data_IF_384866048480
#
_entry.id   IF_384866048480
#
_cell.length_a   1.000
_cell.length_b   1.000
_cell.length_c   1.000
_cell.angle_alpha   90.00
_cell.angle_beta   90.00
_cell.angle_gamma   90.00
#
_symmetry.space_group_name_H-M   'P 1'
#
loop_
_entity.id
_entity.type
_entity.pdbx_description
1 polymer ?
#
# COMPACT_ATOMS: atom_id res chain seq x y z
N UNK A 1 -3.54 11.84 1.98
CA UNK A 1 -3.79 12.55 2.66
C UNK A 1 -2.56 12.41 3.44
N UNK A 2 -2.02 13.21 4.16
CA UNK A 2 -0.83 13.68 4.26
C UNK A 2 -0.85 14.06 5.92
N UNK A 3 -0.63 13.76 6.87
CA UNK A 3 -0.71 14.09 8.29
C UNK A 3 0.31 15.20 9.12
N UNK A 4 1.17 15.67 9.24
CA UNK A 4 1.81 16.62 9.61
C UNK A 4 1.44 17.39 11.08
N UNK A 5 2.86 17.66 11.98
CA UNK A 5 2.66 18.31 12.95
C UNK A 5 3.47 20.14 12.33
N UNK A 6 2.83 21.27 13.19
CA UNK A 6 3.65 22.43 12.58
C UNK A 6 3.65 23.10 14.39
N UNK A 7 5.33 23.35 14.05
CA UNK A 7 5.88 24.57 15.15
C UNK A 7 5.61 25.75 14.39
N UNK A 8 5.14 27.04 15.06
CA UNK A 8 4.50 28.33 14.68
C UNK A 8 5.54 28.71 14.49
N UNK A 9 5.63 29.22 13.23
CA UNK A 9 6.49 31.04 13.21
C UNK A 9 6.03 32.15 12.45
N UNK A 10 5.77 33.37 12.81
CA UNK A 10 4.95 34.54 12.83
C UNK A 10 5.22 35.18 11.13
N UNK A 11 4.19 35.93 10.81
CA UNK A 11 4.05 36.58 9.35
C UNK A 11 4.80 37.70 9.00
N UNK A 12 5.13 37.16 7.68
CA UNK A 12 5.85 38.43 7.17
C UNK A 12 4.86 38.96 5.83
N UNK A 13 4.56 39.95 5.47
CA UNK A 13 3.71 40.72 4.55
C UNK A 13 5.07 40.65 3.48
N UNK A 14 4.03 40.57 2.28
CA UNK A 14 4.29 40.35 0.86
C UNK A 14 3.56 41.28 -0.09
N UNK A 15 4.00 42.29 -0.86
CA UNK A 15 3.10 42.80 -1.64
C UNK A 15 2.37 41.86 -2.90
N UNK A 16 1.16 42.08 -3.27
CA UNK A 16 0.71 41.46 -4.14
C UNK A 16 0.93 42.39 -5.57
N UNK A 17 1.09 41.16 -6.70
CA UNK A 17 1.33 41.78 -8.48
C UNK A 17 0.11 41.09 -8.49
N UNK A 18 -1.06 41.55 -9.07
CA UNK A 18 -2.19 40.99 -9.61
C UNK A 18 -1.73 41.12 -11.00
N UNK A 19 -2.05 39.39 -11.00
CA UNK A 19 -2.17 39.06 -12.75
C UNK A 19 -2.82 38.26 -13.11
N UNK A 20 -4.23 38.88 -14.14
CA UNK A 20 -5.85 38.35 -14.14
C UNK A 20 -5.38 37.13 -14.93
N UNK A 21 -5.20 36.00 -14.12
CA UNK A 21 -5.35 34.62 -15.00
C UNK A 21 -7.17 34.35 -15.34
N UNK A 22 -7.35 34.27 -16.67
CA UNK A 22 -8.93 34.07 -16.63
C UNK A 22 -9.03 32.47 -16.48
N UNK A 23 -10.07 32.03 -15.24
CA UNK A 23 -10.84 30.79 -14.88
C UNK A 23 -10.66 29.92 -16.17
N UNK A 24 -9.60 28.89 -16.44
CA UNK A 24 -9.84 27.51 -16.97
C UNK A 24 -11.29 27.22 -16.36
N UNK A 25 -12.24 26.75 -17.27
CA UNK A 25 -13.07 25.99 -16.92
C UNK A 25 -12.60 24.65 -15.64
N UNK A 26 -13.31 24.79 -15.00
CA UNK A 26 -12.34 23.32 -13.92
C UNK A 26 -13.55 22.19 -14.31
N UNK A 27 -12.41 21.26 -15.10
CA UNK A 27 -13.10 20.02 -15.82
C UNK A 27 -14.13 19.21 -14.98
N UNK A 28 -15.00 18.60 -14.92
CA UNK A 28 -15.71 17.97 -14.22
C UNK A 28 -14.71 16.72 -14.44
N UNK A 29 -14.89 15.94 -12.94
CA UNK A 29 -13.69 14.86 -12.53
C UNK A 29 -14.71 13.52 -13.09
N UNK A 30 -14.10 13.48 -14.41
CA UNK A 30 -14.77 11.63 -14.60
C UNK A 30 -13.15 10.87 -14.58
N UNK A 31 -13.61 9.75 -13.38
CA UNK A 31 -12.67 8.59 -13.49
C UNK A 31 -12.29 8.02 -14.74
N UNK A 32 -11.43 7.89 -15.59
CA UNK A 32 -11.06 7.58 -16.62
C UNK A 32 -10.54 6.52 -16.42
N UNK A 33 -11.04 5.48 -17.19
CA UNK A 33 -10.64 4.26 -17.31
C UNK A 33 -8.90 4.39 -18.18
N UNK A 34 -9.11 5.61 -18.84
CA UNK A 34 -7.44 5.89 -19.14
C UNK A 34 -6.75 6.35 -18.33
N UNK A 35 -5.24 6.07 -18.58
CA UNK A 35 -4.34 6.50 -17.60
C UNK A 35 -3.50 7.73 -18.35
N UNK A 36 -3.29 9.25 -17.82
CA UNK A 36 -3.19 10.06 -18.63
C UNK A 36 -1.88 9.42 -18.66
N UNK A 37 -0.97 10.35 -20.25
CA UNK A 37 0.24 10.27 -20.93
C UNK A 37 1.38 10.71 -19.55
N UNK A 38 2.73 10.37 -19.88
CA UNK A 38 3.65 11.21 -19.05
C UNK A 38 4.02 12.66 -19.43
N UNK A 39 3.37 12.86 -21.00
CA UNK A 39 3.38 14.32 -21.64
C UNK A 39 1.52 15.41 -20.81
N UNK A 40 0.79 14.53 -20.82
CA UNK A 40 -0.30 14.68 -20.19
C UNK A 40 0.00 14.95 -18.28
N UNK A 41 0.43 14.35 -17.65
CA UNK A 41 1.01 14.49 -16.18
C UNK A 41 1.46 15.66 -16.18
N UNK A 42 2.93 16.28 -16.48
CA UNK A 42 3.02 17.51 -16.83
C UNK A 42 2.00 19.03 -16.71
N UNK A 43 1.12 18.70 -17.59
CA UNK A 43 0.29 19.43 -17.54
C UNK A 43 -1.02 19.34 -16.47
N UNK A 44 -1.34 18.47 -15.80
CA UNK A 44 -2.35 18.41 -14.81
C UNK A 44 -1.54 19.31 -13.25
N UNK A 45 -2.24 19.68 -12.76
CA UNK A 45 -1.91 19.72 -11.12
C UNK A 45 -2.48 18.99 -10.72
N UNK A 46 -1.42 18.47 -9.31
CA UNK A 46 -1.64 17.28 -8.49
C UNK A 46 -2.86 17.48 -7.30
N UNK A 47 -3.14 18.56 -7.32
CA UNK A 47 -4.23 18.54 -6.26
C UNK A 47 -5.57 19.21 -7.14
N UNK A 48 -6.59 18.82 -7.87
CA UNK A 48 -7.63 19.63 -9.14
C UNK A 48 -7.91 20.95 -8.34
N UNK A 49 -8.49 21.37 -7.25
CA UNK A 49 -8.47 22.46 -6.96
C UNK A 49 -8.82 22.29 -5.20
N UNK A 50 -8.57 23.60 -4.82
CA UNK A 50 -8.72 23.90 -3.35
C UNK A 50 -10.10 23.62 -3.01
N UNK A 51 -11.24 23.74 -3.60
CA UNK A 51 -12.64 23.49 -3.24
C UNK A 51 -13.07 22.16 -3.08
N UNK A 52 -12.76 20.86 -3.90
CA UNK A 52 -12.46 19.71 -4.48
C UNK A 52 -11.65 19.14 -3.35
N UNK A 53 -10.67 19.77 -2.79
CA UNK A 53 -9.68 19.12 -1.66
C UNK A 53 -10.95 19.17 -0.37
N UNK A 54 -11.31 20.70 0.01
CA UNK A 54 -12.03 20.94 0.86
C UNK A 54 -13.02 20.03 1.06
N UNK A 55 -13.82 19.68 -0.20
CA UNK A 55 -14.89 19.05 -0.47
C UNK A 55 -14.66 17.20 0.40
N UNK A 56 -13.33 16.88 -0.29
CA UNK A 56 -12.76 15.51 0.08
C UNK A 56 -12.36 15.54 1.56
N UNK A 57 -12.02 16.56 2.23
CA UNK A 57 -11.53 16.55 3.26
C UNK A 57 -12.84 16.25 4.41
N UNK A 58 -14.02 16.43 3.83
CA UNK A 58 -14.90 16.08 4.70
C UNK A 58 -15.91 14.88 5.00
N UNK A 59 -15.20 13.90 3.98
CA UNK A 59 -15.27 12.58 3.85
C UNK A 59 -14.57 11.43 5.07
N UNK A 60 -13.19 12.53 5.27
CA UNK A 60 -12.14 12.08 6.18
C UNK A 60 -12.55 12.53 7.54
N UNK A 61 -12.81 11.18 8.38
CA UNK A 61 -12.43 11.64 9.91
C UNK A 61 -11.21 11.05 10.24
N UNK A 62 -10.55 11.61 11.20
CA UNK A 62 -9.06 11.39 11.87
C UNK A 62 -9.02 11.79 13.69
N UNK A 63 -7.76 10.80 14.11
CA UNK A 63 -7.67 11.72 15.59
C UNK A 63 -7.72 13.34 15.59
N UNK A 64 -7.93 13.66 16.31
CA UNK A 64 -7.61 15.27 16.71
C UNK A 64 -6.45 15.99 16.73
N UNK A 65 -5.14 15.10 17.20
CA UNK A 65 -3.95 15.03 17.28
C UNK A 65 -3.58 15.38 16.41
N UNK A 66 -3.93 15.06 15.05
CA UNK A 66 -3.16 15.13 13.55
C UNK A 66 -4.18 16.44 13.10
N UNK A 67 -2.93 16.82 11.98
CA UNK A 67 -3.50 17.68 11.18
C UNK A 67 -3.79 16.96 9.71
N UNK A 68 -4.52 17.37 8.72
CA UNK A 68 -4.69 16.54 7.18
C UNK A 68 -4.89 17.36 6.25
N UNK A 69 -4.21 16.97 4.68
CA UNK A 69 -4.47 17.71 4.07
C UNK A 69 -4.16 16.73 2.85
N UNK A 70 -5.16 17.13 1.56
CA UNK A 70 -4.97 16.11 0.49
C UNK A 70 -3.87 16.40 -0.37
N UNK A 71 -2.82 15.51 -0.27
CA UNK A 71 -1.91 15.13 -1.21
C UNK A 71 -1.80 15.20 -2.53
N UNK A 72 -2.51 14.27 -3.09
CA UNK A 72 -2.77 14.46 -4.38
C UNK A 72 -4.40 13.75 -4.96
N UNK A 73 -4.64 13.85 -6.22
CA UNK A 73 -6.34 14.05 -6.50
C UNK A 73 -5.66 13.27 -8.18
N UNK A 74 -7.04 12.96 -8.73
CA UNK A 74 -7.41 12.70 -9.96
C UNK A 74 -7.48 13.51 -10.45
N UNK A 75 -7.34 13.88 -11.62
CA UNK A 75 -6.48 12.64 -12.67
C UNK A 75 -5.15 12.39 -12.49
N UNK A 76 -4.00 13.27 -11.76
CA UNK A 76 -3.10 13.04 -11.80
C UNK A 76 -2.89 11.94 -11.10
N UNK A 77 -3.08 11.65 -10.01
CA UNK A 77 -3.19 9.99 -9.05
C UNK A 77 -4.84 9.71 -9.58
N UNK A 78 -4.52 8.67 -9.72
CA UNK A 78 -5.73 7.59 -10.25
C UNK A 78 -5.51 5.93 -10.09
N UNK A 79 -6.80 5.90 -9.29
CA UNK A 79 -6.63 4.35 -8.95
C UNK A 79 -5.64 3.70 -8.26
N UNK A 80 -4.66 4.09 -7.32
CA UNK A 80 -3.70 4.30 -6.26
C UNK A 80 -4.39 2.80 -5.11
N UNK A 81 -3.04 1.92 -5.43
CA UNK A 81 -3.58 0.65 -5.19
C UNK A 81 -2.92 0.25 -4.24
N UNK A 82 -1.02 0.61 -4.21
CA UNK A 82 -0.15 0.79 -2.84
C UNK A 82 0.63 1.86 -3.16
N UNK A 83 1.39 2.15 -1.88
CA UNK A 83 2.01 3.45 -1.90
C UNK A 83 3.63 2.84 -1.22
N UNK A 84 4.81 3.76 -1.45
CA UNK A 84 5.79 3.47 -0.95
C UNK A 84 6.25 4.76 -0.55
N UNK A 85 6.26 5.16 1.10
CA UNK A 85 6.87 6.88 1.32
C UNK A 85 8.68 6.25 1.39
N UNK A 86 9.19 7.48 0.43
CA UNK A 86 10.56 7.77 1.04
C UNK A 86 10.93 8.83 1.92
N UNK A 87 12.21 8.70 2.72
CA UNK A 87 12.23 9.44 3.73
C UNK A 87 12.10 10.96 3.73
N UNK A 88 12.71 11.15 2.40
CA UNK A 88 12.72 12.98 2.44
C UNK A 88 10.88 13.00 1.88
N UNK A 89 9.55 12.24 1.81
CA UNK A 89 8.57 12.52 1.64
C UNK A 89 8.01 12.25 0.29
N UNK A 90 9.06 11.87 -0.41
CA UNK A 90 9.04 11.29 -1.89
C UNK A 90 7.79 10.47 -1.95
N UNK A 91 6.73 10.46 -2.23
CA UNK A 91 5.41 8.79 -2.74
C UNK A 91 5.81 8.44 -4.20
N UNK A 92 5.91 7.05 -3.72
CA UNK A 92 5.96 5.97 -4.73
C UNK A 92 4.49 5.68 -5.19
N UNK A 93 3.71 5.73 -6.02
CA UNK A 93 1.76 5.33 -6.02
C UNK A 93 1.71 4.48 -7.09
N UNK A 94 1.49 2.71 -6.86
CA UNK A 94 1.30 2.01 -8.06
C UNK A 94 -0.57 2.29 -7.95
N UNK A 95 -0.57 2.84 -9.40
CA UNK A 95 -1.70 2.82 -9.78
C UNK A 95 -2.43 1.85 -10.84
N UNK A 96 -3.58 0.82 -10.68
CA UNK A 96 -4.20 0.13 -11.59
C UNK A 96 -5.72 0.66 -12.31
N UNK A 97 -5.81 0.87 -13.35
CA UNK A 97 -6.87 0.98 -13.58
C UNK A 97 -8.04 -0.40 -13.99
N UNK A 98 -7.17 -1.19 -13.65
CA UNK A 98 -8.08 -2.36 -13.97
C UNK A 98 -8.60 -2.66 -12.29
N UNK A 99 -8.40 -2.26 -11.03
CA UNK A 99 -8.68 -2.62 -9.89
C UNK A 99 -8.27 -3.46 -10.06
N UNK A 100 -9.11 -4.92 -9.16
CA UNK A 100 -8.72 -5.85 -8.83
C UNK A 100 -9.14 -7.37 -9.88
N UNK A 101 -10.05 -7.01 -10.47
CA UNK A 101 -10.53 -7.85 -11.43
C UNK A 101 -10.70 -8.06 -12.71
N UNK A 102 -10.85 -6.67 -13.26
CA UNK A 102 -9.81 -6.55 -14.80
C UNK A 102 -8.77 -7.18 -15.20
N UNK A 103 -8.43 -7.36 -16.28
CA UNK A 103 -7.19 -7.60 -17.42
C UNK A 103 -6.59 -7.07 -18.32
N UNK A 104 -6.57 -5.86 -18.21
CA UNK A 104 -6.76 -4.81 -19.93
C UNK A 104 -5.47 -4.22 -19.66
N UNK A 105 -4.33 -4.78 -20.71
CA UNK A 105 -3.00 -4.37 -20.89
C UNK A 105 -3.02 -3.37 -20.47
N UNK A 106 -1.82 -2.21 -20.19
CA UNK A 106 -1.21 -1.05 -19.96
C UNK A 106 -2.34 -0.32 -19.36
N UNK A 107 -2.81 -0.52 -18.53
CA UNK A 107 -4.14 0.28 -17.67
C UNK A 107 -2.75 0.59 -15.92
N UNK A 108 -2.01 -0.20 -15.79
CA UNK A 108 -1.09 0.15 -14.81
C UNK A 108 0.13 1.02 -14.66
N UNK A 109 0.54 1.46 -13.75
CA UNK A 109 1.83 2.41 -13.63
C UNK A 109 2.58 2.66 -12.08
N UNK A 110 3.44 2.93 -11.76
CA UNK A 110 3.70 3.58 -11.15
C UNK A 110 4.65 5.18 -11.08
N UNK A 111 3.40 6.20 -10.08
CA UNK A 111 3.71 7.46 -10.36
C UNK A 111 4.78 7.74 -8.90
N UNK A 112 5.69 8.73 -9.49
CA UNK A 112 6.62 9.26 -8.15
C UNK A 112 5.99 10.69 -8.06
N UNK A 113 5.59 11.05 -6.76
CA UNK A 113 4.44 12.31 -6.58
C UNK A 113 5.46 13.05 -4.84
N UNK A 114 5.65 14.17 -5.41
CA UNK A 114 6.83 15.27 -4.71
C UNK A 114 5.58 16.45 -4.25
N UNK A 115 5.94 17.06 -2.95
CA UNK A 115 5.78 18.08 -2.27
C UNK A 115 6.92 18.71 -2.49
N UNK A 116 7.52 19.83 -3.39
CA UNK A 116 8.53 20.72 -3.74
C UNK A 116 8.82 21.68 -2.61
N UNK A 117 7.32 22.40 -2.32
CA UNK A 117 7.61 23.24 -1.73
C UNK A 117 7.16 23.30 -0.15
N UNK A 118 6.79 22.31 0.49
CA UNK A 118 6.57 22.17 1.47
C UNK A 118 5.02 22.34 2.39
N UNK A 119 3.69 22.44 1.46
CA UNK A 119 3.07 23.38 1.95
C UNK A 119 2.14 21.87 2.24
N UNK A 120 2.35 20.21 2.25
CA UNK A 120 1.08 19.28 2.29
C UNK A 120 0.72 19.02 1.32
N UNK A 121 0.91 19.26 0.40
CA UNK A 121 0.17 18.94 -0.99
C UNK A 121 1.03 18.75 -2.39
N UNK A 122 1.48 17.83 -2.99
CA UNK A 122 2.37 17.68 -4.22
C UNK A 122 1.52 18.48 -5.22
N UNK A 123 3.23 19.19 -5.84
CA UNK A 123 2.97 19.71 -6.58
C UNK A 123 3.81 19.13 -8.24
N UNK A 124 4.78 17.95 -7.78
CA UNK A 124 5.10 16.94 -9.03
C UNK A 124 4.63 15.87 -9.31
N UNK A 125 3.91 15.46 -9.74
CA UNK A 125 3.63 14.14 -10.62
C UNK A 125 4.60 13.64 -11.64
N UNK A 126 5.10 12.39 -11.53
CA UNK A 126 6.04 11.88 -12.84
C UNK A 126 5.78 10.42 -12.88
N UNK A 127 5.26 9.67 -13.90
CA UNK A 127 4.97 8.37 -14.12
C UNK A 127 7.00 7.59 -14.10
N UNK A 128 6.92 7.30 -13.01
CA UNK A 128 8.17 7.01 -12.58
C UNK A 128 8.70 4.95 -13.49
N UNK A 129 7.44 4.63 -13.11
CA UNK A 129 7.47 3.59 -14.63
C UNK A 129 6.26 3.56 -14.81
N UNK A 130 6.45 4.17 -15.96
CA UNK A 130 5.25 4.55 -17.03
C UNK A 130 4.27 3.47 -17.38
N UNK A 131 4.71 2.02 -17.73
CA UNK A 131 3.92 0.82 -18.40
C UNK A 131 4.06 -0.29 -17.48
N UNK A 132 3.60 -0.75 -16.76
CA UNK A 132 3.64 -2.04 -15.77
C UNK A 132 2.21 -2.41 -15.13
N UNK A 133 1.86 -3.73 -16.13
CA UNK A 133 0.57 -4.22 -15.52
C UNK A 133 0.49 -4.87 -14.31
N UNK A 134 -0.63 -4.54 -13.55
CA UNK A 134 -1.23 -5.03 -12.14
C UNK A 134 -0.06 -4.44 -11.22
N UNK A 135 0.73 -3.30 -11.30
CA UNK A 135 1.37 -2.73 -10.03
C UNK A 135 0.96 -3.43 -8.71
N UNK A 136 1.70 -4.15 -7.70
CA UNK A 136 1.39 -4.27 -6.44
C UNK A 136 2.11 -3.70 -5.24
N UNK A 137 2.72 -4.58 -4.60
CA UNK A 137 3.33 -4.30 -3.30
C UNK A 137 4.60 -3.40 -3.69
N UNK A 138 5.10 -1.88 -2.97
CA UNK A 138 6.56 -0.87 -3.08
C UNK A 138 6.85 -1.02 -2.07
N UNK A 139 8.70 -0.82 -2.29
CA UNK A 139 9.00 -0.76 -1.39
C UNK A 139 10.47 0.08 -1.86
N UNK A 140 10.21 1.78 -1.19
CA UNK A 140 11.70 2.13 -1.75
C UNK A 140 13.03 1.85 -0.71
N UNK A 141 13.82 1.92 -1.28
CA UNK A 141 14.98 2.02 -0.12
C UNK A 141 16.16 2.22 -0.72
N UNK A 142 16.98 3.36 -0.26
CA UNK A 142 18.02 4.15 -0.39
C UNK A 142 17.67 4.93 -1.91
N UNK A 143 18.20 4.37 -3.52
CA UNK A 143 18.30 4.96 -4.74
C UNK A 143 17.75 4.20 -5.24
N UNK A 144 16.28 3.17 -4.77
CA UNK A 144 15.65 1.96 -5.67
C UNK A 144 14.15 1.68 -5.52
N UNK A 145 13.52 1.42 -6.16
CA UNK A 145 11.91 0.98 -5.69
C UNK A 145 12.00 -0.63 -6.16
N UNK A 146 11.77 -1.41 -5.06
CA UNK A 146 11.11 -2.63 -5.73
C UNK A 146 9.65 -2.73 -5.86
N UNK A 147 9.34 -3.12 -6.74
CA UNK A 147 7.77 -3.50 -7.13
C UNK A 147 7.79 -5.24 -7.28
N UNK A 148 6.57 -5.40 -6.82
CA UNK A 148 5.67 -6.68 -7.20
C UNK A 148 4.85 -6.31 -8.57
N UNK A 149 4.92 -6.64 -9.38
CA UNK A 149 4.00 -7.21 -10.51
C UNK A 149 3.78 -8.47 -10.98
N UNK A 150 2.91 -8.89 -10.79
CA UNK A 150 2.86 -10.40 -11.48
C UNK A 150 3.17 -10.41 -12.65
N UNK A 151 4.11 -11.61 -13.27
CA UNK A 151 4.28 -12.86 -12.03
C UNK A 151 5.62 -12.86 -11.66
N UNK A 152 6.02 -11.09 -11.69
CA UNK A 152 7.67 -11.05 -11.12
C UNK A 152 7.67 -10.02 -9.63
N UNK A 153 8.74 -9.77 -9.43
CA UNK A 153 9.08 -9.09 -8.71
C UNK A 153 10.62 -8.12 -9.01
N UNK A 154 10.52 -7.29 -9.70
CA UNK A 154 11.84 -6.24 -9.84
C UNK A 154 12.42 -4.78 -8.97
N UNK A 155 13.53 -4.65 -9.32
CA UNK A 155 14.17 -3.50 -8.70
C UNK A 155 14.18 -2.63 -10.05
N UNK A 156 13.58 -1.01 -9.67
CA UNK A 156 13.64 -0.15 -10.63
C UNK A 156 14.95 1.16 -10.10
N UNK A 157 15.51 1.72 -11.25
CA UNK A 157 16.39 2.59 -10.55
C UNK A 157 16.42 3.61 -11.85
N UNK A 158 16.39 5.12 -10.84
CA UNK A 158 16.61 6.26 -11.76
C UNK A 158 18.03 6.46 -11.35
N UNK A 159 18.46 6.84 -12.86
CA UNK A 159 20.50 6.45 -12.87
C UNK A 159 20.70 7.96 -12.86
N UNK A 160 19.61 8.96 -13.37
CA UNK A 160 20.01 10.15 -13.93
C UNK A 160 19.14 11.15 -13.01
N UNK A 161 18.77 10.96 -12.18
CA UNK A 161 17.62 11.73 -11.22
C UNK A 161 16.17 12.37 -11.64
N UNK A 162 16.33 12.38 -13.14
CA UNK A 162 14.67 12.72 -13.96
C UNK A 162 13.42 12.49 -13.32
N UNK A 163 13.55 11.84 -12.39
CA UNK A 163 11.94 10.90 -11.82
C UNK A 163 11.62 10.23 -12.78
N UNK A 164 12.14 9.61 -13.58
CA UNK A 164 11.61 8.07 -14.49
C UNK A 164 12.55 6.79 -14.34
N UNK A 165 12.69 5.85 -14.09
CA UNK A 165 13.31 4.52 -13.73
C UNK A 165 14.14 4.11 -15.45
N UNK A 166 15.45 4.38 -15.31
CA UNK A 166 16.24 4.16 -17.02
C UNK A 166 16.04 2.35 -16.28
N UNK A 167 16.55 2.23 -15.52
CA UNK A 167 17.04 0.49 -14.99
C UNK A 167 16.02 -0.64 -14.41
N UNK A 168 15.78 -1.41 -14.99
CA UNK A 168 14.76 -2.57 -14.65
C UNK A 168 15.86 -4.06 -13.97
N UNK A 169 15.82 -4.64 -13.65
CA UNK A 169 15.77 -5.92 -13.05
C UNK A 169 15.20 -7.00 -11.91
N UNK A 170 14.49 -8.02 -13.13
CA UNK A 170 14.23 -9.06 -12.46
C UNK A 170 14.56 -9.46 -10.96
N UNK A 171 14.46 -9.36 -9.97
CA UNK A 171 14.99 -10.33 -9.28
C UNK A 171 14.29 -12.01 -8.73
N UNK A 172 12.82 -12.12 -8.77
CA UNK A 172 12.41 -12.95 -8.81
C UNK A 172 11.02 -13.35 -9.67
N UNK A 173 11.10 -14.23 -10.41
CA UNK A 173 10.11 -14.89 -11.85
C UNK A 173 8.66 -15.90 -10.79
N UNK A 174 8.20 -15.61 -11.50
CA UNK A 174 7.08 -16.56 -11.57
C UNK A 174 6.44 -16.42 -10.01
N UNK A 175 6.23 -15.77 -9.05
CA UNK A 175 5.76 -15.67 -7.59
C UNK A 175 4.47 -15.25 -7.68
N UNK A 176 3.75 -15.20 -8.73
CA UNK A 176 2.49 -15.15 -8.89
C UNK A 176 1.96 -15.80 -10.40
N UNK A 177 0.93 -15.52 -10.77
CA UNK A 177 0.40 -16.29 -11.77
C UNK A 177 0.45 -15.16 -12.89
N UNK A 178 0.74 -15.05 -14.39
CA UNK A 178 0.76 -13.96 -14.97
C UNK A 178 -0.85 -12.88 -14.81
N UNK A 179 -0.65 -11.21 -15.43
CA UNK A 179 -1.91 -10.70 -15.36
C UNK A 179 -3.08 -11.55 -16.13
N UNK A 180 -2.46 -11.94 -17.23
CA UNK A 180 -3.13 -12.31 -18.44
C UNK A 180 -4.26 -13.52 -18.15
N UNK A 181 -3.35 -14.56 -16.78
CA UNK A 181 -4.26 -15.58 -16.31
C UNK A 181 -5.03 -15.64 -14.74
N UNK A 182 -4.48 -14.53 -14.25
CA UNK A 182 -5.43 -14.55 -13.11
C UNK A 182 -5.26 -12.82 -13.09
N UNK A 183 -6.61 -12.36 -12.41
CA UNK A 183 -6.52 -11.16 -11.80
C UNK A 183 -5.93 -10.59 -10.55
N UNK A 184 -5.61 -9.19 -10.08
CA UNK A 184 -4.89 -8.99 -9.01
C UNK A 184 -5.60 -9.66 -7.95
N UNK A 185 -6.91 -9.81 -8.02
CA UNK A 185 -7.52 -10.06 -6.35
C UNK A 185 -6.95 -11.94 -6.09
N UNK A 186 -6.29 -11.81 -5.09
CA UNK A 186 -6.10 -13.22 -4.79
C UNK A 186 -4.52 -13.75 -5.02
N UNK A 187 -4.09 -12.60 -5.73
CA UNK A 187 -2.69 -13.07 -6.03
C UNK A 187 -1.93 -12.59 -5.28
N UNK A 188 -0.57 -12.55 -5.63
CA UNK A 188 0.97 -11.94 -4.59
C UNK A 188 0.19 -10.13 -5.18
N UNK A 189 0.77 -9.71 -3.71
CA UNK A 189 0.32 -8.64 -3.38
C UNK A 189 1.32 -7.79 -2.66
N UNK A 190 1.54 -7.11 -1.39
CA UNK A 190 2.41 -6.57 -0.87
C UNK A 190 3.61 -6.30 -0.37
N UNK A 191 4.42 -5.41 -0.55
CA UNK A 191 6.11 -5.58 -0.01
C UNK A 191 6.45 -4.73 1.15
N UNK A 192 7.51 -5.02 2.12
CA UNK A 192 7.63 -5.05 2.98
C UNK A 192 9.33 -5.15 3.46
N UNK A 193 10.06 -4.46 3.71
CA UNK A 193 11.45 -4.10 4.23
C UNK A 193 11.43 -4.51 5.60
N UNK A 194 11.92 -5.63 5.80
CA UNK A 194 11.90 -5.59 7.50
C UNK A 194 13.41 -5.45 7.66
N UNK A 195 13.84 -5.16 9.12
CA UNK A 195 15.15 -3.95 9.37
C UNK A 195 16.30 -5.37 9.45
N UNK A 196 15.96 -6.65 9.63
CA UNK A 196 16.89 -7.87 8.50
C UNK A 196 17.38 -7.94 7.40
N UNK A 197 16.62 -6.65 6.67
CA UNK A 197 17.21 -6.65 4.95
C UNK A 197 16.38 -7.72 4.62
N UNK A 198 15.02 -8.54 4.51
CA UNK A 198 14.51 -9.32 3.90
C UNK A 198 13.46 -8.52 3.58
N UNK A 199 12.97 -8.80 1.78
CA UNK A 199 11.71 -8.22 1.17
C UNK A 199 10.78 -9.33 1.89
N UNK A 200 9.22 -9.08 2.57
CA UNK A 200 8.44 -9.86 2.85
C UNK A 200 7.31 -9.62 1.94
N UNK A 201 7.01 -10.74 1.16
CA UNK A 201 5.76 -10.81 0.15
C UNK A 201 4.84 -11.22 1.00
N UNK A 202 3.41 -10.81 0.38
CA UNK A 202 1.70 -11.23 0.91
C UNK A 202 1.83 -11.79 -0.50
N UNK A 203 1.26 -12.99 0.06
CA UNK A 203 0.32 -13.88 -0.74
C UNK A 203 -0.89 -14.32 -1.01
N UNK A 204 -2.06 -14.07 -1.97
CA UNK A 204 -2.67 -14.59 -1.62
C UNK A 204 -3.32 -15.93 -2.26
N UNK A 205 -4.43 -16.56 -1.99
CA UNK A 205 -4.64 -18.36 -1.91
C UNK A 205 -4.69 -18.76 -3.43
N UNK A 206 -4.68 -17.80 -4.75
CA UNK A 206 -4.22 -18.31 -5.90
C UNK A 206 -2.61 -19.08 -5.75
N UNK A 207 -1.89 -18.47 -4.69
CA UNK A 207 -0.37 -19.11 -4.26
C UNK A 207 0.28 -18.76 -6.09
N UNK A 208 1.13 -19.54 -6.06
CA UNK A 208 2.27 -19.49 -7.57
C UNK A 208 2.46 -21.10 -7.58
N UNK A 209 3.00 -21.68 -9.08
CA UNK A 209 3.19 -22.64 -9.34
C UNK A 209 4.46 -22.94 -8.94
N UNK A 210 5.54 -22.03 -9.45
CA UNK A 210 7.29 -22.18 -9.27
C UNK A 210 7.58 -20.69 -9.49
N UNK A 211 8.28 -19.69 -8.53
CA UNK A 211 8.55 -19.05 -8.12
C UNK A 211 10.62 -19.46 -8.26
N UNK A 212 11.30 -18.36 -9.06
CA UNK A 212 13.05 -18.79 -9.12
C UNK A 212 13.35 -17.63 -8.71
N UNK A 213 13.98 -17.66 -7.85
CA UNK A 213 15.14 -16.03 -7.47
C UNK A 213 16.45 -16.24 -7.97
N UNK A 214 17.08 -14.81 -8.20
CA UNK A 214 17.79 -14.57 -9.09
C UNK A 214 19.73 -15.65 -8.82
N UNK A 215 19.60 -16.13 -7.99
CA UNK A 215 20.38 -17.61 -7.27
C UNK A 215 19.86 -19.10 -7.74
N UNK A 216 19.09 -18.82 -8.74
CA UNK A 216 18.44 -20.15 -9.12
C UNK A 216 17.57 -21.08 -8.06
N UNK A 217 17.04 -20.18 -7.06
CA UNK A 217 16.64 -20.76 -5.79
C UNK A 217 14.97 -21.19 -5.94
N UNK A 218 14.36 -22.23 -5.95
CA UNK A 218 13.22 -22.31 -6.16
C UNK A 218 12.23 -22.42 -5.12
N UNK A 219 10.84 -22.04 -5.50
CA UNK A 219 9.69 -21.96 -4.12
C UNK A 219 8.24 -22.16 -4.84
N UNK A 220 7.57 -23.05 -4.35
CA UNK A 220 6.38 -23.43 -4.18
C UNK A 220 5.20 -23.32 -3.17
N UNK A 221 4.04 -22.69 -3.74
CA UNK A 221 3.50 -22.52 -2.46
C UNK A 221 1.67 -22.50 -3.29
N UNK A 222 1.09 -23.51 -2.50
CA UNK A 222 -0.54 -23.58 -3.10
C UNK A 222 -1.17 -23.24 -2.07
N UNK A 223 -1.66 -22.09 -2.20
CA UNK A 223 -2.44 -21.16 -1.29
C UNK A 223 -1.72 -19.48 -0.91
N UNK A 224 -2.11 -19.16 0.20
CA UNK A 224 -1.78 -17.92 0.45
C UNK A 224 -0.69 -17.95 1.99
N UNK A 225 0.09 -16.87 1.85
CA UNK A 225 1.06 -17.59 3.36
C UNK A 225 1.99 -16.03 3.26
N UNK A 226 2.93 -15.89 3.72
CA UNK A 226 3.91 -14.80 3.34
C UNK A 226 5.35 -15.05 3.00
N UNK A 227 6.02 -14.44 1.61
CA UNK A 227 7.23 -15.47 1.29
C UNK A 227 8.31 -14.28 1.41
N UNK A 228 9.40 -14.69 2.08
CA UNK A 228 10.23 -13.39 2.20
C UNK A 228 11.81 -14.05 0.92
N UNK A 229 12.54 -12.92 0.59
CA UNK A 229 13.36 -12.67 -0.34
C UNK A 229 14.57 -11.91 -0.31
N UNK A 230 15.78 -11.93 -0.37
CA UNK A 230 16.90 -11.08 -0.58
C UNK A 230 16.47 -9.52 -1.25
N UNK A 231 17.36 -8.54 -0.97
CA UNK A 231 16.85 -7.47 -1.85
C UNK A 231 17.75 -7.86 -3.08
N UNK A 232 18.61 -8.65 -3.10
CA UNK A 232 19.57 -8.90 -4.33
C UNK A 232 18.29 -10.17 -5.12
N UNK A 233 17.52 -10.82 -4.91
CA UNK A 233 16.90 -11.65 -5.25
C UNK A 233 17.16 -13.18 -5.15
N UNK A 234 17.85 -13.25 -3.86
CA UNK A 234 18.43 -14.42 -3.64
C UNK A 234 17.80 -15.13 -2.09
N UNK A 235 17.73 -16.14 -2.14
CA UNK A 235 17.36 -17.11 -0.46
C UNK A 235 16.06 -16.80 -1.12
N UNK A 236 15.38 -16.64 -1.82
CA UNK A 236 13.65 -16.93 -1.37
C UNK A 236 13.31 -18.10 -0.88
N UNK A 237 11.97 -17.82 0.06
CA UNK A 237 11.91 -18.93 1.61
C UNK A 237 10.22 -18.58 1.82
N UNK A 238 9.80 -19.71 2.44
CA UNK A 238 8.59 -19.56 2.72
C UNK A 238 8.58 -18.92 3.84
N UNK A 239 7.93 -18.01 4.46
CA UNK A 239 7.81 -17.61 6.13
C UNK A 239 6.86 -17.89 6.65
N UNK A 240 5.56 -17.88 5.93
CA UNK A 240 4.38 -18.26 6.65
C UNK A 240 3.02 -18.61 5.65
N UNK A 241 2.03 -19.54 5.76
CA UNK A 241 1.35 -20.13 4.79
C UNK A 241 0.09 -20.43 5.80
N UNK A 242 -0.99 -20.88 5.02
CA UNK A 242 -2.22 -21.25 5.15
C UNK A 242 -2.81 -19.72 5.39
N UNK A 243 -3.04 -18.73 4.87
CA UNK A 243 -3.88 -17.36 4.92
C UNK A 243 -4.56 -17.60 3.23
N UNK A 244 -5.14 -16.63 3.69
CA UNK A 244 -6.42 -16.98 2.20
C UNK A 244 -6.36 -15.76 1.40
N UNK A 245 -6.47 -14.28 1.83
CA UNK A 245 -6.11 -12.78 0.71
C UNK A 245 -5.71 -11.96 2.08
N UNK A 246 -4.45 -11.91 1.96
CA UNK A 246 -3.66 -10.87 2.66
C UNK A 246 -3.19 -10.02 1.92
N UNK A 247 -3.02 -8.85 1.52
CA UNK A 247 -2.84 -7.83 0.98
C UNK A 247 -1.20 -7.36 1.10
N UNK A 248 -1.10 -7.28 2.71
CA UNK A 248 0.60 -6.36 3.01
C UNK A 248 0.90 -6.96 4.48
N UNK A 249 1.58 -6.59 4.57
CA UNK A 249 2.21 -7.23 6.18
C UNK A 249 3.31 -6.26 6.76
N UNK A 250 2.58 -5.94 8.09
CA UNK A 250 3.26 -5.06 8.70
C UNK A 250 4.39 -5.34 9.64
N UNK A 251 6.02 -5.18 9.34
CA UNK A 251 6.51 -6.16 10.08
C UNK A 251 7.39 -4.94 11.25
N UNK A 252 7.61 -5.48 12.44
CA UNK A 252 7.58 -5.08 13.76
C UNK A 252 9.29 -4.68 13.61
N UNK A 253 9.79 -3.38 14.27
CA UNK A 253 11.23 -3.43 14.35
C UNK A 253 11.72 -5.15 14.89
N UNK A 254 11.03 -6.11 15.58
CA UNK A 254 11.55 -7.38 16.41
C UNK A 254 11.20 -8.67 15.48
N UNK A 255 10.48 -7.73 14.27
CA UNK A 255 10.20 -9.23 12.99
C UNK A 255 9.20 -10.01 13.65
N UNK A 256 7.72 -9.39 14.25
CA UNK A 256 6.82 -9.90 14.67
C UNK A 256 6.17 -9.27 13.02
N UNK A 257 5.50 -10.15 12.40
CA UNK A 257 4.76 -9.67 11.34
C UNK A 257 3.41 -9.73 11.74
N UNK A 258 2.31 -8.87 10.59
CA UNK A 258 1.32 -8.51 11.64
C UNK A 258 0.01 -8.15 10.08
N UNK A 259 -0.73 -8.80 9.37
CA UNK A 259 -2.25 -9.03 8.59
C UNK A 259 -3.61 -8.99 8.58
N UNK A 260 -4.30 -8.27 8.40
CA UNK A 260 -5.35 -8.70 8.01
C UNK A 260 -5.84 -9.40 7.03
N UNK A 261 -6.54 -10.95 7.21
CA UNK A 261 -6.68 -11.99 6.24
C UNK A 261 -8.40 -11.65 6.08
N UNK A 262 -8.85 -11.95 5.34
CA UNK A 262 -9.95 -12.12 4.54
C UNK A 262 -10.54 -13.59 4.16
N UNK A 263 -10.69 -14.65 5.51
CA UNK A 263 -11.48 -15.90 5.27
C UNK A 263 -12.36 -16.40 4.94
N UNK A 264 -13.33 -15.34 4.29
CA UNK A 264 -14.57 -15.86 4.06
C UNK A 264 -15.55 -16.51 4.51
N UNK A 265 -15.51 -17.61 5.22
CA UNK A 265 -15.60 -18.56 6.44
C UNK A 265 -17.04 -18.81 6.91
N UNK A 266 -17.28 -16.92 7.70
CA UNK A 266 -18.69 -17.23 8.01
C UNK A 266 -19.94 -16.81 7.55
N UNK A 267 -19.55 -16.98 6.09
CA UNK A 267 -21.29 -16.50 5.36
C UNK A 267 -21.25 -15.03 5.17
N UNK A 268 -20.18 -14.24 5.58
CA UNK A 268 -19.15 -13.01 5.33
C UNK A 268 -17.97 -13.16 5.09
N UNK A 269 -17.55 -12.05 4.62
CA UNK A 269 -16.01 -11.92 4.65
C UNK A 269 -15.31 -11.72 5.99
N UNK A 270 -15.05 -12.58 6.64
CA UNK A 270 -14.71 -12.27 8.18
C UNK A 270 -13.37 -12.29 7.89
N UNK A 271 -12.68 -10.63 8.36
CA UNK A 271 -11.23 -10.55 9.17
C UNK A 271 -10.58 -11.14 10.07
N UNK A 272 -9.81 -11.50 9.80
CA UNK A 272 -8.53 -12.06 11.12
C UNK A 272 -7.53 -11.28 11.25
N UNK A 273 -6.73 -10.60 12.03
CA UNK A 273 -5.75 -10.02 12.39
C UNK A 273 -4.66 -11.57 12.78
N UNK A 274 -3.59 -11.82 11.98
CA UNK A 274 -2.78 -12.75 11.96
C UNK A 274 -0.90 -12.16 12.35
N UNK A 275 -0.74 -13.26 13.34
CA UNK A 275 1.05 -12.86 13.49
C UNK A 275 1.60 -13.85 13.42
N UNK A 276 2.79 -13.26 12.41
CA UNK A 276 4.04 -14.41 11.48
C UNK A 276 4.50 -14.23 12.56
N UNK A 277 5.06 -15.46 13.56
CA UNK A 277 6.27 -14.92 13.80
C UNK A 277 7.53 -16.08 13.20
N UNK A 278 7.16 -16.57 12.02
CA UNK A 278 8.18 -17.22 10.99
C UNK A 278 7.57 -18.63 11.20
N UNK A 279 7.98 -19.31 9.90
CA UNK A 279 7.67 -20.59 9.73
C UNK A 279 6.11 -21.53 10.34
N UNK A 280 4.76 -20.38 10.35
CA UNK A 280 3.85 -20.75 11.21
C UNK A 280 3.05 -21.35 9.83
N UNK A 281 1.68 -21.89 9.88
CA UNK A 281 0.56 -22.76 9.39
C UNK A 281 -0.62 -21.96 9.67
N UNK A 282 -1.54 -21.36 9.12
CA UNK A 282 -2.43 -20.64 9.49
C UNK A 282 -3.75 -21.00 9.03
N UNK A 283 -3.55 -22.40 8.32
CA UNK A 283 -4.77 -23.49 8.25
C UNK A 283 -5.47 -22.91 6.97
N UNK A 284 -5.79 -21.96 6.69
CA UNK A 284 -6.71 -21.91 5.19
C UNK A 284 -6.07 -22.65 4.04
N UNK A 285 -7.31 -23.16 3.43
CA UNK A 285 -8.49 -23.39 3.73
C UNK A 285 -8.77 -24.73 4.39
N UNK A 286 -7.72 -25.69 4.81
CA UNK A 286 -8.26 -26.97 5.23
C UNK A 286 -8.10 -26.79 6.91
N UNK A 287 -7.59 -26.15 7.30
CA UNK A 287 -7.32 -26.72 8.53
C UNK A 287 -8.01 -26.31 9.79
N UNK A 288 -8.02 -24.59 9.38
CA UNK A 288 -8.61 -23.62 10.18
C UNK A 288 -9.61 -23.51 11.13
N UNK A 289 -10.74 -24.49 9.92
CA UNK A 289 -12.23 -24.87 10.78
C UNK A 289 -12.33 -25.50 11.41
N UNK A 290 -11.55 -27.36 10.95
CA UNK A 290 -11.38 -28.43 11.11
C UNK A 290 -10.61 -28.99 12.00
N UNK A 291 -9.71 -28.09 12.15
CA UNK A 291 -8.36 -28.84 13.11
C UNK A 291 -8.12 -27.18 13.66
N UNK A 292 -8.71 -26.82 14.64
CA UNK A 292 -8.00 -25.48 14.84
C UNK A 292 -6.68 -25.65 15.72
N UNK A 293 -6.70 -26.91 16.33
CA UNK A 293 -5.23 -27.00 17.14
C UNK A 293 -4.35 -27.34 16.48
N UNK A 294 -4.17 -27.42 15.75
CA UNK A 294 -3.16 -27.65 14.61
C UNK A 294 -2.52 -26.34 13.89
N UNK A 295 -2.86 -25.43 14.32
CA UNK A 295 -2.67 -24.07 13.30
C UNK A 295 -2.39 -22.86 14.58
N UNK A 296 -1.39 -21.95 14.09
CA UNK A 296 -1.36 -20.52 14.78
C UNK A 296 -2.78 -19.64 14.66
N UNK A 297 -3.57 -19.73 15.88
CA UNK A 297 -4.63 -19.21 16.00
C UNK A 297 -4.34 -17.71 15.68
N UNK A 298 -5.39 -16.69 14.76
CA UNK A 298 -5.56 -15.28 14.68
C UNK A 298 -5.56 -14.92 16.29
N UNK A 299 -4.47 -13.35 16.38
CA UNK A 299 -4.58 -12.71 17.32
C UNK A 299 -6.44 -12.55 17.50
N UNK A 300 -7.11 -11.94 16.56
CA UNK A 300 -8.56 -12.04 16.73
C UNK A 300 -9.54 -11.69 15.54
N UNK A 301 -10.62 -12.04 15.49
CA UNK A 301 -11.71 -12.09 14.76
C UNK A 301 -12.65 -11.05 14.53
N UNK A 302 -12.26 -9.99 13.34
CA UNK A 302 -13.03 -8.75 13.42
C UNK A 302 -14.56 -8.54 12.65
N UNK A 303 -15.19 -9.72 12.25
CA UNK A 303 -16.26 -10.05 11.43
C UNK A 303 -15.89 -9.25 9.87
N UNK A 304 -17.03 -8.91 9.32
CA UNK A 304 -17.20 -8.58 8.04
C UNK A 304 -15.94 -7.42 7.53
N UNK A 305 -15.09 -7.35 6.40
CA UNK A 305 -14.35 -6.23 6.51
C UNK A 305 -13.68 -6.65 4.85
N UNK A 306 -12.83 -5.89 4.19
CA UNK A 306 -11.99 -6.46 3.52
C UNK A 306 -10.36 -5.56 3.43
N UNK A 307 -9.46 -6.24 4.35
CA UNK A 307 -8.49 -6.38 4.84
C UNK A 307 -7.38 -6.14 2.99
N UNK A 308 -6.93 -4.67 3.40
CA UNK A 308 -5.95 -3.87 2.39
C UNK A 308 -4.24 -3.90 2.72
N UNK A 309 -4.16 -2.57 2.77
CA UNK A 309 -2.13 -1.96 3.64
C UNK A 309 -2.12 -2.63 4.69
N UNK A 310 -1.00 -2.73 5.31
CA UNK A 310 -0.58 -2.93 6.51
C UNK A 310 0.96 -2.05 6.37
N UNK A 311 1.10 -1.26 7.50
CA UNK A 311 2.01 -0.51 8.23
C UNK A 311 2.59 -0.85 9.43
N UNK A 312 3.80 -0.72 9.75
CA UNK A 312 4.32 -0.85 11.72
C UNK A 312 4.46 0.55 11.39
N UNK A 313 4.25 1.44 12.36
CA UNK A 313 4.26 3.03 12.67
C UNK A 313 5.10 3.04 13.85
N UNK A 314 6.38 3.35 13.64
CA UNK A 314 7.21 3.29 14.63
C UNK A 314 8.08 4.81 14.31
N UNK A 315 7.65 6.40 14.33
CA UNK A 315 8.33 7.56 13.91
C UNK A 315 8.18 8.23 15.17
N UNK A 316 9.52 8.86 15.53
CA UNK A 316 9.62 9.93 16.20
C UNK A 316 8.42 10.89 16.94
N UNK A 317 7.86 11.68 15.86
CA UNK A 317 6.48 12.69 15.41
C UNK A 317 5.28 11.98 15.93
N UNK A 318 5.19 10.97 15.86
CA UNK A 318 3.57 10.66 16.04
C UNK A 318 3.65 10.48 17.55
N UNK A 319 2.52 10.62 17.98
CA UNK A 319 2.11 10.80 19.41
C UNK A 319 1.82 8.81 20.06
N UNK A 320 2.90 9.12 21.45
CA UNK A 320 2.74 7.59 21.40
C UNK A 320 1.48 7.08 21.80
N UNK A 321 0.37 7.30 21.87
CA UNK A 321 -0.97 7.02 21.48
C UNK A 321 -0.94 5.73 20.35
N UNK A 322 -0.84 6.16 19.41
CA UNK A 322 -0.45 5.82 17.86
C UNK A 322 0.94 4.97 17.37
N UNK A 323 1.92 5.06 18.26
CA UNK A 323 3.19 4.86 17.91
C UNK A 323 3.32 3.03 18.13
N UNK A 324 4.42 2.90 17.20
CA UNK A 324 5.34 1.28 17.96
C UNK A 324 4.13 0.54 17.80
N UNK A 325 3.16 0.21 16.40
CA UNK A 325 2.24 -0.49 16.40
C UNK A 325 1.75 -0.70 15.31
N UNK A 326 1.21 -2.24 14.67
CA UNK A 326 0.67 -1.99 13.52
C UNK A 326 -0.80 -1.59 13.33
N UNK A 327 -0.50 -0.94 12.04
CA UNK A 327 -1.82 -0.16 11.50
C UNK A 327 -2.42 -1.26 10.29
N UNK A 328 -3.46 -1.16 9.88
CA UNK A 328 -3.83 -1.81 8.74
C UNK A 328 -5.04 -1.15 8.33
N UNK A 329 -5.42 -0.95 6.97
CA UNK A 329 -6.37 -0.43 6.56
C UNK A 329 -7.35 -1.89 6.04
N UNK A 330 -8.89 -1.32 5.89
CA UNK A 330 -9.85 -1.87 5.17
C UNK A 330 -10.54 -1.35 4.53
N UNK A 331 -10.54 -1.59 3.05
CA UNK A 331 -11.87 -1.63 1.93
C UNK A 331 -13.17 -1.60 2.52
N UNK A 332 -13.64 -2.57 2.75
CA UNK A 332 -14.82 -2.69 3.50
C UNK A 332 -15.68 -1.97 3.89
N UNK A 333 -14.83 -1.44 5.20
CA UNK A 333 -15.58 -0.75 6.23
C UNK A 333 -14.55 0.78 6.17
N UNK A 334 -13.83 0.65 5.49
CA UNK A 334 -13.25 2.15 4.71
C UNK A 334 -12.47 3.00 6.07
N UNK A 335 -11.98 1.96 6.98
CA UNK A 335 -11.00 2.25 8.42
C UNK A 335 -9.92 2.15 7.83
N UNK A 336 -8.94 2.61 8.43
CA UNK A 336 -7.81 2.62 8.53
C UNK A 336 -7.69 2.35 10.14
N UNK A 337 -6.93 0.80 10.79
CA UNK A 337 -6.92 0.14 12.04
C UNK A 337 -5.75 0.67 12.55
N UNK A 338 -5.43 1.29 14.50
CA UNK A 338 -4.42 0.60 14.91
C UNK A 338 -4.26 -0.24 15.67
N UNK A 339 -3.47 -1.08 15.88
CA UNK A 339 -3.66 -2.41 16.75
C UNK A 339 -2.92 -2.26 17.91
N UNK A 340 -3.17 -2.23 19.45
CA UNK A 340 -2.84 -2.47 20.31
C UNK A 340 -2.35 -3.82 20.57
N UNK A 341 -1.24 -3.72 20.65
CA UNK A 341 -0.54 -5.09 20.87
C UNK A 341 -0.48 -5.32 22.74
N UNK A 342 -0.20 -6.01 23.16
CA UNK A 342 0.03 -7.03 25.02
C UNK A 342 0.91 -8.25 24.82
N UNK A 343 1.62 -8.39 25.01
CA UNK A 343 2.42 -9.72 25.06
C UNK A 343 1.86 -10.87 25.40
N UNK A 344 1.62 -12.04 25.39
CA UNK A 344 0.48 -12.96 25.88
C UNK A 344 1.08 -14.29 25.26
N UNK A 345 1.91 -14.86 26.60
CA UNK A 345 2.99 -16.30 25.66
C UNK A 345 3.76 -15.58 24.67
N UNK A 346 3.88 -16.91 23.67
CA UNK A 346 4.65 -16.55 22.42
C UNK A 346 4.27 -15.43 21.29
N UNK A 347 3.02 -15.14 21.99
CA UNK A 347 2.52 -14.08 20.40
C UNK A 347 1.41 -12.90 21.88
N UNK A 348 0.82 -11.84 21.54
CA UNK A 348 -0.22 -11.21 21.87
C UNK A 348 -1.37 -11.18 21.61
N UNK A 349 -1.65 -10.57 22.70
CA UNK A 349 -3.50 -9.94 22.96
C UNK A 349 -3.43 -9.09 21.96
N UNK A 350 -4.66 -8.74 20.99
CA UNK A 350 -4.67 -7.50 20.01
C UNK A 350 -6.05 -6.93 20.49
N UNK A 351 -5.98 -5.37 20.70
CA UNK A 351 -7.39 -4.78 20.34
C UNK A 351 -7.11 -3.81 19.21
N UNK A 352 -7.84 -3.58 18.94
CA UNK A 352 -8.25 -3.05 17.62
C UNK A 352 -9.09 -1.42 17.95
N UNK A 353 -8.63 -0.04 17.19
CA UNK A 353 -9.18 0.98 17.58
C UNK A 353 -9.16 2.03 15.85
N UNK A 354 -10.06 2.05 15.81
CA UNK A 354 -10.39 3.02 14.00
C UNK A 354 -9.78 4.50 14.48
N UNK A 355 -8.32 4.61 13.41
CA UNK A 355 -7.53 5.69 13.32
C UNK A 355 -8.21 6.86 12.40
N UNK A 356 -8.26 6.61 11.10
CA UNK A 356 -8.71 7.26 10.06
C UNK A 356 -9.89 6.57 9.17
N UNK A 357 -11.06 7.22 8.61
CA UNK A 357 -11.84 7.38 7.88
C UNK A 357 -11.37 7.56 6.63
N UNK A 358 -10.97 6.90 5.77
CA UNK A 358 -11.17 7.46 3.97
C UNK A 358 -11.84 6.52 3.46
N UNK A 359 -12.89 7.19 2.48
CA UNK A 359 -13.37 6.02 1.31
C UNK A 359 -12.92 4.99 0.20
N UNK A 360 -12.87 4.18 0.78
CA UNK A 360 -12.45 2.99 -0.12
C UNK A 360 -11.01 3.26 0.14
N UNK A 361 -10.11 2.96 1.61
CA UNK A 361 -9.01 3.06 1.79
C UNK A 361 -8.13 1.73 0.83
N UNK A 362 -7.00 1.40 0.39
CA UNK A 362 -6.16 0.99 0.15
C UNK A 362 -5.26 1.14 0.69
N UNK A 363 -3.99 1.58 1.45
CA UNK A 363 -2.99 1.48 1.54
C UNK A 363 -2.63 2.52 2.66
N UNK A 364 -1.48 2.27 3.23
CA UNK A 364 -1.27 3.53 4.08
C UNK A 364 0.55 3.37 4.12
N UNK A 365 1.31 4.53 4.45
CA UNK A 365 2.54 4.35 4.88
C UNK A 365 3.18 5.79 5.46
N UNK A 366 4.86 5.51 5.87
CA UNK A 366 5.21 6.58 6.28
C UNK A 366 6.33 7.15 6.44
N UNK A 367 6.62 8.99 6.51
CA UNK A 367 8.10 8.97 5.89
C UNK A 367 8.96 9.32 6.99
N UNK A 368 10.18 9.58 6.78
CA UNK A 368 11.34 10.06 7.67
C UNK A 368 10.66 11.18 8.84
N UNK A 369 10.01 12.24 8.19
CA UNK A 369 9.46 13.47 9.30
C UNK A 369 7.83 12.68 9.69
N UNK A 370 7.65 11.76 9.88
CA UNK A 370 6.39 11.08 10.99
C UNK A 370 5.18 11.74 9.73
N UNK A 371 4.91 11.80 8.73
CA UNK A 371 3.94 11.99 7.92
C UNK A 371 3.53 10.94 7.41
N UNK A 372 2.24 10.37 7.68
CA UNK A 372 1.33 9.36 6.92
C UNK A 372 0.79 9.82 5.79
N UNK A 373 0.76 8.28 5.43
CA UNK A 373 0.06 8.64 4.04
C UNK A 373 -1.07 7.60 3.69
N UNK A 374 -1.96 7.75 3.62
CA UNK A 374 -2.68 6.66 2.85
C UNK A 374 -3.11 6.96 1.67
N UNK A 375 -3.72 6.30 1.19
CA UNK A 375 -4.52 6.20 -0.81
C UNK A 375 -6.05 5.92 -0.33
N UNK A 376 -7.10 5.88 -1.40
CA UNK A 376 -8.60 5.87 -1.71
C UNK A 376 -8.69 5.88 -3.11
N UNK A 377 -9.53 4.60 -3.20
CA UNK A 377 -10.35 4.59 -4.41
C UNK A 377 -11.53 4.54 -4.46
N UNK A 378 -11.75 6.15 -4.09
CA UNK A 378 -12.74 7.08 -4.14
C UNK A 378 -13.04 7.38 -5.62
N UNK A 379 -14.07 7.05 -6.33
CA UNK A 379 -14.83 7.27 -7.55
C UNK A 379 -14.38 6.58 -8.75
N UNK A 380 -13.36 4.94 -8.12
CA UNK A 380 -13.32 3.99 -9.69
C UNK A 380 -14.90 3.40 -9.21
N UNK A 381 -14.61 2.66 -10.46
CA UNK A 381 -15.42 2.24 -10.75
C UNK A 381 -15.57 0.55 -10.13
N UNK A 382 -15.76 0.69 -9.26
CA UNK A 382 -15.79 -0.96 -8.50
C UNK A 382 -17.43 -1.95 -8.25
N UNK A 383 -17.80 -2.15 -9.21
CA UNK A 383 -19.00 -2.99 -9.01
C UNK A 383 -19.25 -4.36 -7.93
N UNK A 384 -19.45 -4.43 -7.11
CA UNK A 384 -19.97 -5.88 -6.89
C UNK A 384 -21.08 -6.64 -7.60
N UNK A 385 -20.57 -7.48 -8.05
CA UNK A 385 -21.69 -8.81 -8.98
C UNK A 385 -22.03 -9.64 -7.88
#
# INVERSE_FOLDING_TARGET
VSLRDFFSAAPRLGLACFSLALPLPAAEFTVSDRQPTPEELKALPAVASAEKAAKLLKEVEFPPEFEVSIFATPPAVNYPVFLAAAPDGTLYVSSDGNGSLDRKPHLGRVLRVRDTNGDGQADEVKAFVPDVDSPRGLVWDHDRLYLLHPPDISVFIDRDSDGVSDEKKTLVSGIAFTFKDRPADHSSNGLELGIDGWLYAAIGDFGFVEATGADGKKLQLRGGGVVRVRPDGSEIELFANGTRNILEVAISPLLDGFARDNTNDGGGWDIRLHHFSGYTEHGYPRLFKNFPQEIIQPLADYGGGSGCGAAWIDEPGIPAKWNNAPFTADWGTEWVYHHGLTPKGATFAATQEKFAKLPRVTDLDVDANSAIYATSWKGASFTWV
#
